data_IF_856617803739
#
_entry.id   IF_856617803739
#
_cell.length_a   1.000
_cell.length_b   1.000
_cell.length_c   1.000
_cell.angle_alpha   90.00
_cell.angle_beta   90.00
_cell.angle_gamma   90.00
#
_symmetry.space_group_name_H-M   'P 1'
#
loop_
_entity.id
_entity.type
_entity.pdbx_description
1 polymer ?
#
# COMPACT_ATOMS: atom_id res chain seq x y z
N UNK A 1 -27.98 -15.74 -13.44
CA UNK A 1 -26.21 -15.20 -13.53
C UNK A 1 -26.27 -14.19 -14.92
N UNK A 2 -25.70 -13.12 -14.72
CA UNK A 2 -25.80 -12.41 -16.35
C UNK A 2 -23.97 -12.70 -16.69
N UNK A 3 -23.92 -13.04 -17.10
CA UNK A 3 -22.97 -13.25 -18.57
C UNK A 3 -21.77 -12.65 -18.45
N UNK A 4 -20.46 -12.37 -18.22
CA UNK A 4 -19.37 -11.40 -17.87
C UNK A 4 -19.07 -11.57 -19.53
N UNK A 5 -19.27 -11.86 -20.40
CA UNK A 5 -19.54 -11.02 -21.85
C UNK A 5 -20.11 -10.14 -21.79
N UNK A 6 -21.77 -10.28 -21.76
CA UNK A 6 -22.44 -9.29 -21.63
C UNK A 6 -22.04 -7.87 -21.30
N UNK A 7 -21.63 -7.51 -20.27
CA UNK A 7 -21.46 -7.33 -19.02
C UNK A 7 -20.02 -6.07 -19.88
N UNK A 8 -19.92 -6.89 -20.31
CA UNK A 8 -18.15 -5.92 -20.58
C UNK A 8 -18.74 -5.44 -22.51
N UNK A 9 -19.55 -6.04 -22.75
CA UNK A 9 -20.37 -5.59 -24.15
C UNK A 9 -21.03 -4.43 -23.93
N UNK A 10 -22.15 -4.23 -22.99
CA UNK A 10 -22.61 -3.20 -22.07
C UNK A 10 -21.49 -2.07 -21.96
N UNK A 11 -20.71 -2.23 -21.60
CA UNK A 11 -19.14 -1.48 -21.16
C UNK A 11 -18.91 -0.51 -22.41
N UNK A 12 -18.40 -1.34 -23.06
CA UNK A 12 -17.63 -0.89 -24.51
C UNK A 12 -19.01 0.29 -25.51
N UNK A 13 -20.40 0.02 -25.49
CA UNK A 13 -21.40 0.72 -25.78
C UNK A 13 -21.09 2.56 -24.93
N UNK A 14 -20.81 2.43 -23.59
CA UNK A 14 -20.47 3.58 -22.90
C UNK A 14 -19.80 4.77 -23.42
N UNK A 15 -19.68 5.90 -23.08
CA UNK A 15 -18.97 7.11 -23.91
C UNK A 15 -17.68 6.69 -22.42
N UNK A 16 -16.76 6.99 -23.28
CA UNK A 16 -15.41 6.71 -21.93
C UNK A 16 -15.93 7.83 -20.87
N UNK A 17 -16.20 8.81 -21.32
CA UNK A 17 -16.21 10.24 -19.99
C UNK A 17 -16.78 9.34 -19.02
N UNK A 18 -18.26 8.41 -19.72
CA UNK A 18 -18.90 8.41 -18.39
C UNK A 18 -17.76 6.93 -17.13
N UNK A 19 -17.17 6.07 -17.74
CA UNK A 19 -16.47 5.49 -17.34
C UNK A 19 -15.56 5.98 -16.32
N UNK A 20 -14.97 7.28 -17.34
CA UNK A 20 -13.65 7.75 -15.62
C UNK A 20 -14.26 7.96 -14.94
N UNK A 21 -15.36 8.77 -14.88
CA UNK A 21 -15.92 9.94 -13.93
C UNK A 21 -16.38 9.35 -12.91
N UNK A 22 -16.53 7.63 -12.75
CA UNK A 22 -17.03 6.92 -11.57
C UNK A 22 -15.51 6.61 -10.37
N UNK A 23 -16.34 7.35 -9.53
CA UNK A 23 -15.41 7.07 -8.11
C UNK A 23 -15.79 6.03 -7.68
N UNK A 24 -14.49 5.15 -7.82
CA UNK A 24 -14.02 4.02 -7.61
C UNK A 24 -13.20 3.73 -6.51
N UNK A 25 -13.04 3.52 -5.12
CA UNK A 25 -12.31 3.70 -4.06
C UNK A 25 -11.82 2.16 -3.91
N UNK A 26 -10.23 1.68 -4.07
CA UNK A 26 -10.05 0.58 -4.25
C UNK A 26 -9.66 0.18 -1.83
N UNK A 27 -9.35 -0.89 -1.26
CA UNK A 27 -9.09 -0.74 -0.10
C UNK A 27 -7.55 0.22 0.45
N UNK A 28 -7.39 0.92 1.17
CA UNK A 28 -6.24 1.42 1.61
C UNK A 28 -4.97 0.34 0.98
N UNK A 29 -4.08 1.57 0.38
CA UNK A 29 -2.25 0.96 -0.27
C UNK A 29 -2.79 -0.22 -1.59
N UNK A 30 -4.27 -0.21 -2.14
CA UNK A 30 -4.70 -0.95 -2.98
C UNK A 30 -5.29 -0.65 -4.55
N UNK A 31 -5.41 -1.24 -5.13
CA UNK A 31 -5.53 -0.63 -6.58
C UNK A 31 -6.59 -1.13 -7.11
N UNK A 32 -7.80 -0.47 -7.85
CA UNK A 32 -9.00 -0.93 -8.00
C UNK A 32 -8.42 -1.56 -9.54
N UNK A 33 -7.70 -0.53 -10.65
CA UNK A 33 -7.47 -1.33 -11.59
C UNK A 33 -6.12 -1.30 -12.13
N UNK A 34 -5.32 -2.20 -12.70
CA UNK A 34 -4.44 -2.19 -12.77
C UNK A 34 -3.28 -3.81 -13.18
N UNK A 35 -2.31 -3.52 -13.13
CA UNK A 35 -2.05 -4.94 -13.55
C UNK A 35 -3.08 -6.14 -12.92
N UNK A 36 -2.80 -6.92 -13.19
CA UNK A 36 -3.90 -9.09 -13.21
C UNK A 36 -3.08 -9.97 -13.46
N UNK A 37 -2.87 -10.62 -12.78
CA UNK A 37 -2.44 -11.97 -13.17
C UNK A 37 -3.49 -12.91 -13.93
N UNK A 38 -3.37 -13.18 -15.18
CA UNK A 38 -4.34 -13.22 -16.30
C UNK A 38 -3.45 -14.49 -16.67
N UNK A 39 -2.54 -15.29 -16.57
CA UNK A 39 -1.74 -16.09 -16.64
C UNK A 39 -1.40 -16.51 -18.42
N UNK A 40 -1.19 -15.04 -18.55
CA UNK A 40 -0.80 -15.25 -20.01
C UNK A 40 0.26 -14.11 -20.06
N UNK A 41 -0.28 -12.39 -20.48
CA UNK A 41 1.04 -11.69 -19.82
C UNK A 41 1.79 -11.33 -19.17
N UNK A 42 1.06 -11.95 -17.46
CA UNK A 42 1.30 -12.15 -16.76
C UNK A 42 1.24 -13.23 -15.49
N UNK A 43 1.87 -14.19 -15.86
CA UNK A 43 1.70 -15.53 -16.03
C UNK A 43 1.51 -16.25 -14.36
N UNK A 44 1.76 -15.14 -13.56
CA UNK A 44 1.94 -16.22 -11.92
C UNK A 44 2.06 -14.90 -11.20
N UNK A 45 2.08 -14.96 -10.09
CA UNK A 45 2.58 -14.01 -8.63
C UNK A 45 3.82 -13.45 -9.21
N UNK A 46 4.00 -12.13 -9.36
CA UNK A 46 5.31 -11.59 -9.50
C UNK A 46 6.44 -11.56 -7.96
N UNK A 47 5.96 -11.69 -7.29
CA UNK A 47 7.11 -12.53 -6.31
C UNK A 47 7.75 -14.13 -6.73
N UNK A 48 6.78 -14.94 -7.34
CA UNK A 48 7.31 -16.67 -7.79
C UNK A 48 8.02 -16.36 -8.74
N UNK A 49 7.36 -15.86 -10.00
CA UNK A 49 8.08 -15.36 -11.08
C UNK A 49 9.51 -15.05 -10.90
N UNK A 50 9.93 -14.12 -9.82
CA UNK A 50 11.18 -13.42 -9.29
C UNK A 50 12.11 -14.74 -8.99
N UNK A 51 11.71 -15.37 -7.94
CA UNK A 51 12.08 -16.07 -7.50
C UNK A 51 12.72 -17.45 -8.09
N UNK A 52 11.60 -17.95 -9.39
CA UNK A 52 12.61 -18.82 -10.72
C UNK A 52 13.14 -18.04 -11.23
N UNK A 53 13.29 -16.63 -11.10
CA UNK A 53 14.38 -15.88 -12.23
C UNK A 53 13.75 -16.34 -14.08
N UNK A 54 12.47 -16.03 -13.97
CA UNK A 54 11.51 -15.77 -15.14
C UNK A 54 11.32 -14.44 -15.60
N UNK A 55 12.62 -14.33 -15.64
CA UNK A 55 12.87 -12.83 -16.07
C UNK A 55 14.25 -13.08 -17.07
N UNK A 56 14.20 -12.25 -18.54
CA UNK A 56 15.28 -11.98 -19.38
C UNK A 56 16.36 -11.16 -18.55
N UNK A 57 17.44 -11.66 -18.67
CA UNK A 57 19.20 -11.24 -18.39
C UNK A 57 19.44 -9.61 -18.78
N UNK A 58 18.91 -8.77 -17.89
CA UNK A 58 18.90 -7.29 -18.27
C UNK A 58 19.76 -6.68 -17.67
N UNK A 59 20.78 -5.39 -17.85
CA UNK A 59 21.13 -4.58 -16.98
C UNK A 59 20.36 -3.57 -16.34
N UNK A 60 20.18 -4.10 -15.19
CA UNK A 60 19.21 -3.16 -13.98
C UNK A 60 19.75 -2.54 -13.53
N UNK A 61 19.18 -1.11 -13.06
CA UNK A 61 19.80 -0.36 -12.16
C UNK A 61 18.67 -0.04 -11.33
N UNK A 62 18.14 -0.19 -9.75
CA UNK A 62 17.30 0.48 -9.11
C UNK A 62 17.20 0.90 -7.88
N UNK A 63 16.73 2.25 -7.11
CA UNK A 63 17.03 2.45 -6.18
C UNK A 63 15.91 2.91 -5.49
N UNK A 64 15.83 3.72 -4.14
CA UNK A 64 14.96 4.35 -3.68
C UNK A 64 15.25 5.73 -2.88
N UNK A 65 14.23 6.84 -2.83
CA UNK A 65 14.41 8.12 -1.93
C UNK A 65 15.03 8.13 -0.51
N UNK A 66 15.25 9.28 0.23
CA UNK A 66 15.31 8.79 1.19
C UNK A 66 13.45 9.19 2.00
N UNK A 67 12.92 9.63 1.60
CA UNK A 67 11.59 9.44 2.18
C UNK A 67 10.44 9.59 1.17
N UNK A 68 10.07 8.49 0.63
CA UNK A 68 9.12 8.44 -0.67
C UNK A 68 7.95 8.67 0.38
N UNK A 69 8.17 7.71 2.10
CA UNK A 69 6.88 7.98 2.56
C UNK A 69 6.33 9.39 3.23
N UNK A 70 6.39 10.54 2.77
CA UNK A 70 6.09 11.69 3.06
C UNK A 70 4.73 12.55 3.27
N UNK A 71 4.13 11.90 2.54
CA UNK A 71 2.36 11.83 1.85
C UNK A 71 1.85 10.87 3.06
N UNK A 72 2.75 9.73 4.17
CA UNK A 72 1.68 9.02 5.22
C UNK A 72 1.63 9.95 6.29
N UNK A 73 2.10 10.72 6.38
CA UNK A 73 2.15 11.49 7.76
C UNK A 73 1.41 12.88 7.25
N UNK A 74 1.05 12.83 6.22
CA UNK A 74 -0.18 14.27 5.98
C UNK A 74 -1.07 14.44 6.88
N UNK A 75 -1.61 15.52 7.45
CA UNK A 75 -2.36 15.49 8.74
C UNK A 75 -2.51 15.66 10.13
N UNK A 76 -1.41 14.66 9.98
CA UNK A 76 -1.11 14.33 11.60
C UNK A 76 0.24 15.25 12.15
N UNK A 77 1.10 16.02 11.35
CA UNK A 77 2.31 16.39 11.57
C UNK A 77 1.62 18.27 12.49
N UNK A 78 1.88 18.42 13.56
CA UNK A 78 1.69 19.70 14.30
C UNK A 78 2.08 21.19 13.74
N UNK A 79 1.92 22.22 14.20
CA UNK A 79 2.69 23.14 13.74
C UNK A 79 4.40 23.28 14.28
N UNK A 80 4.55 22.43 15.18
CA UNK A 80 5.69 22.35 15.73
C UNK A 80 6.80 21.29 14.99
N UNK A 81 6.29 20.53 13.86
CA UNK A 81 7.13 19.40 12.83
C UNK A 81 6.85 18.31 13.54
N UNK A 82 6.11 17.91 14.74
CA UNK A 82 5.78 17.16 15.81
C UNK A 82 5.03 15.91 15.15
N UNK A 83 4.82 14.78 15.28
CA UNK A 83 3.68 13.76 15.76
C UNK A 83 3.65 12.79 17.06
N UNK A 84 2.32 13.26 17.35
CA UNK A 84 2.37 12.65 18.92
C UNK A 84 1.86 11.39 18.89
N UNK A 85 2.33 10.65 19.93
CA UNK A 85 1.99 9.12 20.49
C UNK A 85 0.97 8.76 19.91
N UNK A 86 -0.31 9.65 20.22
CA UNK A 86 -1.24 8.86 19.85
C UNK A 86 -1.54 8.70 18.51
N UNK A 87 -1.30 9.64 17.79
CA UNK A 87 -1.17 9.50 16.11
C UNK A 87 -0.35 8.48 15.67
N UNK A 88 0.90 8.55 16.46
CA UNK A 88 1.68 7.40 15.88
C UNK A 88 1.64 6.19 16.22
N UNK A 89 0.69 6.02 17.04
CA UNK A 89 -0.01 4.86 17.52
C UNK A 89 -1.40 4.39 16.69
N UNK A 90 -1.84 4.90 16.29
CA UNK A 90 -2.76 5.43 15.12
C UNK A 90 -2.16 4.63 14.06
N UNK A 91 -1.40 5.87 13.54
CA UNK A 91 -0.84 5.48 11.90
C UNK A 91 -0.49 3.97 11.66
N UNK A 92 0.51 3.39 12.97
CA UNK A 92 0.98 2.28 13.12
C UNK A 92 -0.32 0.99 13.22
N UNK A 93 -1.04 1.43 13.70
CA UNK A 93 -2.25 0.27 14.09
C UNK A 93 -3.23 0.19 12.32
N UNK A 94 -3.49 1.24 12.11
CA UNK A 94 -4.16 1.23 10.71
C UNK A 94 -3.28 0.66 9.84
N UNK A 95 -2.19 0.60 9.66
CA UNK A 95 -0.91 0.25 8.55
C UNK A 95 -1.30 -1.09 8.56
N UNK A 96 -1.12 -2.10 9.76
CA UNK A 96 -1.11 -3.43 9.83
C UNK A 96 -2.65 -3.64 9.57
N UNK A 97 -3.34 -2.97 9.75
CA UNK A 97 -4.93 -3.56 9.58
C UNK A 97 -4.92 -3.48 8.16
N UNK A 98 -4.39 -2.43 7.37
CA UNK A 98 -5.03 -1.73 5.78
C UNK A 98 -4.30 -3.39 5.29
N UNK A 99 -2.81 -3.49 5.64
CA UNK A 99 -1.82 -4.37 4.65
C UNK A 99 -1.68 -5.75 5.18
N UNK A 100 -1.75 -6.58 6.17
CA UNK A 100 -2.05 -7.49 7.15
C UNK A 100 -2.85 -7.94 7.27
N UNK A 101 -3.74 -7.23 7.19
CA UNK A 101 -5.45 -8.05 7.98
C UNK A 101 -5.54 -8.33 9.24
N UNK A 102 -6.10 -9.56 9.61
CA UNK A 102 -6.34 -10.02 10.83
C UNK A 102 -5.32 -11.40 10.93
N UNK A 103 -4.33 -11.14 10.50
CA UNK A 103 -3.19 -12.73 10.48
C UNK A 103 -3.41 -13.13 12.02
N UNK A 104 -3.03 -14.32 12.22
CA UNK A 104 -2.72 -15.11 13.73
C UNK A 104 -1.88 -14.32 14.25
N UNK A 105 -1.50 -13.40 15.26
CA UNK A 105 -0.23 -12.73 16.39
C UNK A 105 -0.61 -11.12 15.34
N UNK A 106 -1.55 -10.71 15.37
CA UNK A 106 -1.59 -9.50 14.83
C UNK A 106 -1.20 -8.69 16.11
N UNK A 107 -1.40 -8.20 16.90
CA UNK A 107 -0.92 -7.82 18.24
C UNK A 107 0.04 -8.01 18.44
N UNK A 108 0.90 -8.76 18.48
CA UNK A 108 2.20 -9.29 18.30
C UNK A 108 3.08 -8.30 17.17
N UNK A 109 2.12 -8.34 16.16
CA UNK A 109 3.12 -7.70 14.86
C UNK A 109 2.96 -6.45 15.06
N UNK A 110 1.94 -5.82 15.48
CA UNK A 110 1.85 -4.51 15.70
C UNK A 110 2.39 -3.72 16.83
N UNK A 111 2.90 -4.32 17.95
CA UNK A 111 3.67 -4.13 19.29
C UNK A 111 4.90 -4.40 18.65
N UNK A 112 5.16 -5.12 17.70
CA UNK A 112 6.67 -5.31 17.34
C UNK A 112 6.83 -3.85 16.00
N UNK A 113 6.05 -3.45 15.84
CA UNK A 113 6.50 -2.47 14.61
C UNK A 113 6.49 -1.11 15.84
N UNK A 114 5.51 -1.16 16.58
CA UNK A 114 5.95 0.23 17.04
C UNK A 114 6.80 0.29 18.17
N UNK A 115 7.46 -1.09 18.35
CA UNK A 115 8.97 -0.98 19.03
C UNK A 115 10.37 -0.53 18.04
N UNK A 116 9.77 -1.15 17.12
CA UNK A 116 11.01 -1.10 16.05
C UNK A 116 11.12 0.05 15.35
N UNK A 117 9.94 0.90 15.37
CA UNK A 117 10.70 2.25 15.02
C UNK A 117 10.15 3.70 16.28
N UNK A 118 10.55 3.27 17.84
CA UNK A 118 10.58 4.17 18.40
C UNK A 118 11.96 4.30 18.56
N UNK A 119 12.59 5.64 18.57
CA UNK A 119 13.74 6.12 18.99
C UNK A 119 14.11 5.86 20.43
N UNK A 120 14.15 4.61 21.08
CA UNK A 120 14.37 4.53 22.52
C UNK A 120 15.88 5.60 23.15
N UNK A 121 16.22 6.63 22.37
CA UNK A 121 17.27 7.04 23.22
C UNK A 121 17.09 8.54 23.31
N UNK A 122 15.73 8.22 22.50
CA UNK A 122 14.98 10.29 22.23
C UNK A 122 13.44 9.69 22.26
N UNK A 123 12.87 9.15 23.35
CA UNK A 123 11.51 8.52 23.23
C UNK A 123 10.39 9.36 23.16
N UNK A 124 10.49 10.82 23.92
CA UNK A 124 9.97 12.10 24.61
C UNK A 124 10.27 13.21 23.18
N UNK A 125 10.91 13.02 22.03
CA UNK A 125 11.14 13.60 21.52
C UNK A 125 9.51 13.29 19.85
N UNK A 126 9.27 14.36 19.79
CA UNK A 126 8.08 14.33 18.88
C UNK A 126 8.12 14.14 17.32
N UNK A 127 9.64 14.94 17.17
CA UNK A 127 10.35 14.79 15.41
C UNK A 127 10.73 13.44 15.11
N UNK A 128 11.25 12.70 16.25
CA UNK A 128 11.70 11.35 15.74
C UNK A 128 10.71 10.38 15.11
N UNK A 129 9.35 10.67 15.62
CA UNK A 129 8.10 10.15 15.20
C UNK A 129 7.90 9.70 13.78
N UNK A 130 8.36 11.30 13.13
CA UNK A 130 8.39 11.41 11.39
C UNK A 130 9.58 10.75 10.83
N UNK A 131 10.11 9.99 11.60
CA UNK A 131 11.08 9.36 10.68
C UNK A 131 11.73 7.85 10.82
#
# INVERSE_FOLDING_TARGET
MLDTTDMVECLRNKNYKELIQQTITPATYHISFGPVIDGDVIPDDPQILMEQGEFLNYDIMLGVNQGEGLKFVDGIVDNEDGVTPNDFDFSVSNFVDNLYGYPEGKDTLRETIKFMYTDWADKENPETRRK
#
